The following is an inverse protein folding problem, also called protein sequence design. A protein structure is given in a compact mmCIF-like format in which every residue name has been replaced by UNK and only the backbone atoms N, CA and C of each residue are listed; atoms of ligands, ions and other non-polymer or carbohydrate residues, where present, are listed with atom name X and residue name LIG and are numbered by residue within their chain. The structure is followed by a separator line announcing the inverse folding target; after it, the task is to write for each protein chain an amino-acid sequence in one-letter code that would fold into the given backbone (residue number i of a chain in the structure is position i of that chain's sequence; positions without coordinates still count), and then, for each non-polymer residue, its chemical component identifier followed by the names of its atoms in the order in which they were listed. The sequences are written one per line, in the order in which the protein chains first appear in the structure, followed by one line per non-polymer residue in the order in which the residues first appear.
data_IF_585450028845
#
_entry.id   IF_585450028845
#
_cell.length_a   1.000
_cell.length_b   1.000
_cell.length_c   1.000
_cell.angle_alpha   90.00
_cell.angle_beta   90.00
_cell.angle_gamma   90.00
#
_symmetry.space_group_name_H-M   'P 1'
#
loop_
_entity.id
_entity.type
_entity.pdbx_description
1 polymer ?
#
# COMPACT_ATOMS: atom_id res chain seq x y z
N UNK A 1 1.98 -15.48 -27.57
CA UNK A 1 3.49 -15.73 -26.34
C UNK A 1 3.55 -16.58 -25.78
N UNK A 2 4.64 -17.43 -25.77
CA UNK A 2 4.79 -19.00 -24.60
C UNK A 2 4.58 -17.75 -22.65
N UNK A 3 4.19 -19.03 -22.16
CA UNK A 3 4.47 -18.75 -20.46
C UNK A 3 5.66 -18.74 -20.58
N UNK A 4 6.93 -18.89 -20.67
CA UNK A 4 8.46 -18.48 -20.93
C UNK A 4 8.03 -16.78 -21.47
N UNK A 5 7.94 -16.42 -22.75
CA UNK A 5 7.62 -15.30 -23.46
C UNK A 5 6.75 -14.45 -22.20
N UNK A 6 5.93 -14.51 -21.50
CA UNK A 6 5.05 -13.62 -20.29
C UNK A 6 6.15 -13.58 -19.31
N UNK A 7 6.64 -14.62 -18.62
CA UNK A 7 7.38 -14.32 -17.10
C UNK A 7 8.70 -13.30 -17.69
N UNK A 8 9.13 -13.26 -18.84
CA UNK A 8 10.49 -12.65 -19.49
C UNK A 8 10.07 -11.48 -19.44
N UNK A 9 8.73 -11.09 -20.22
CA UNK A 9 7.98 -10.16 -20.00
C UNK A 9 8.04 -9.17 -18.95
N UNK A 10 7.25 -9.87 -18.07
CA UNK A 10 6.73 -9.68 -16.41
C UNK A 10 7.96 -9.23 -16.03
N UNK A 11 8.98 -10.13 -15.91
CA UNK A 11 10.55 -9.81 -15.63
C UNK A 11 11.16 -8.58 -15.52
N UNK A 12 10.94 -8.05 -17.15
CA UNK A 12 11.52 -6.59 -18.34
C UNK A 12 10.91 -5.46 -17.06
N UNK A 13 9.76 -5.78 -17.18
CA UNK A 13 8.50 -4.71 -16.63
C UNK A 13 9.04 -4.45 -15.19
N UNK A 14 8.98 -5.31 -14.23
CA UNK A 14 9.68 -5.22 -13.12
C UNK A 14 11.00 -4.26 -13.28
N UNK A 15 11.98 -4.98 -13.84
CA UNK A 15 13.49 -4.50 -14.00
C UNK A 15 13.51 -2.93 -14.50
N UNK A 16 12.28 -2.07 -15.26
CA UNK A 16 11.95 -0.83 -15.66
C UNK A 16 11.64 -0.41 -14.17
N UNK A 17 10.38 -0.69 -13.84
CA UNK A 17 10.01 0.01 -12.68
C UNK A 17 11.10 0.17 -11.80
N UNK A 18 11.76 -0.61 -11.10
CA UNK A 18 13.27 -0.45 -10.18
C UNK A 18 14.05 0.87 -10.80
N UNK A 19 14.47 0.63 -12.41
CA UNK A 19 15.08 1.68 -12.39
C UNK A 19 14.60 2.95 -12.82
N UNK A 20 13.18 3.16 -12.70
CA UNK A 20 12.39 4.31 -12.75
C UNK A 20 12.21 4.68 -11.08
N UNK A 21 12.63 3.66 -9.91
CA UNK A 21 12.80 3.98 -8.99
C UNK A 21 11.08 4.16 -8.47
N UNK A 22 10.08 3.26 -8.95
CA UNK A 22 8.49 3.40 -8.22
C UNK A 22 8.54 1.80 -7.74
N UNK A 23 9.13 0.72 -7.86
CA UNK A 23 9.40 -0.24 -6.92
C UNK A 23 11.10 -0.56 -6.09
N UNK A 24 11.49 -1.44 -5.40
CA UNK A 24 12.29 -1.48 -4.89
C UNK A 24 12.99 -2.79 -5.03
N UNK A 25 11.91 -3.82 -5.35
CA UNK A 25 11.86 -5.50 -4.76
C UNK A 25 11.59 -5.93 -6.29
N UNK A 26 11.68 -7.38 -6.36
CA UNK A 26 11.43 -7.84 -7.76
C UNK A 26 9.93 -8.77 -6.99
N UNK A 27 9.45 -8.48 -6.18
CA UNK A 27 7.92 -9.08 -5.95
C UNK A 27 6.92 -8.61 -6.83
N UNK A 28 5.84 -9.02 -6.34
CA UNK A 28 4.37 -8.24 -6.93
C UNK A 28 4.33 -6.72 -6.98
N UNK A 29 4.65 -5.80 -7.41
CA UNK A 29 4.22 -4.36 -7.61
C UNK A 29 3.94 -3.44 -6.84
N UNK A 30 2.58 -3.93 -6.65
CA UNK A 30 1.87 -3.21 -5.51
C UNK A 30 2.08 -2.47 -4.25
N UNK A 31 2.75 -3.22 -3.47
CA UNK A 31 3.44 -3.08 -2.10
C UNK A 31 4.38 -1.90 -1.91
N UNK A 32 5.20 -1.98 -2.78
CA UNK A 32 6.43 -1.00 -3.33
C UNK A 32 5.40 0.18 -4.05
N UNK A 33 4.81 -0.18 -4.89
CA UNK A 33 3.93 1.09 -5.59
C UNK A 33 3.57 1.92 -4.72
N UNK A 34 2.69 1.46 -3.93
CA UNK A 34 1.64 1.96 -2.80
C UNK A 34 2.39 2.99 -1.24
N UNK A 35 3.72 2.27 -1.42
CA UNK A 35 4.94 2.33 -0.44
C UNK A 35 5.67 3.63 -1.24
N UNK A 36 5.58 3.91 -2.35
CA UNK A 36 6.24 5.25 -3.42
C UNK A 36 5.51 6.01 -3.97
N UNK A 37 4.23 5.97 -3.85
CA UNK A 37 3.16 6.90 -3.72
C UNK A 37 2.82 7.51 -2.40
N UNK A 38 2.71 6.84 -1.58
CA UNK A 38 2.48 7.88 -0.37
C UNK A 38 3.95 8.71 0.56
N UNK A 39 5.06 8.15 0.05
CA UNK A 39 6.13 8.44 -0.12
C UNK A 39 6.13 10.18 -0.40
N UNK A 40 5.66 9.72 -1.86
CA UNK A 40 5.22 11.04 -2.69
C UNK A 40 4.48 12.00 -2.33
N UNK A 41 3.62 11.24 -1.50
CA UNK A 41 2.19 12.14 -1.74
C UNK A 41 2.78 12.89 -0.07
N UNK A 42 3.08 12.16 1.04
CA UNK A 42 3.10 12.68 2.06
C UNK A 42 4.87 13.94 2.35
N UNK A 43 5.66 14.28 1.10
CA UNK A 43 6.98 14.23 1.18
C UNK A 43 7.77 13.27 1.78
N UNK A 44 7.45 12.19 1.94
CA UNK A 44 8.22 11.47 2.87
C UNK A 44 9.40 10.44 2.84
N UNK A 45 9.75 9.86 3.44
CA UNK A 45 11.35 9.15 3.26
C UNK A 45 10.80 8.07 3.57
N UNK A 46 11.13 6.40 2.92
CA UNK A 46 10.95 4.94 2.73
C UNK A 46 11.68 4.54 3.75
N UNK A 47 11.24 3.73 4.72
CA UNK A 47 11.76 2.97 5.44
C UNK A 47 12.84 2.53 5.20
N UNK A 48 13.92 2.02 6.06
CA UNK A 48 15.28 1.51 5.99
C UNK A 48 14.95 -0.06 5.64
N UNK A 49 15.62 -0.91 4.82
CA UNK A 49 15.37 -2.14 4.24
C UNK A 49 15.46 -3.24 5.75
N UNK A 50 14.13 -3.87 5.82
CA UNK A 50 13.85 -4.46 7.29
C UNK A 50 13.69 -3.82 8.40
N UNK A 51 13.18 -2.02 8.42
CA UNK A 51 12.00 -1.89 8.96
C UNK A 51 10.92 -2.83 9.28
N UNK A 52 10.30 -3.18 10.17
CA UNK A 52 9.50 -3.70 10.67
C UNK A 52 8.21 -3.28 10.96
N UNK A 53 8.07 -2.14 11.25
CA UNK A 53 6.95 -1.20 12.19
C UNK A 53 6.37 -0.08 11.21
N UNK A 54 7.33 0.54 9.86
CA UNK A 54 6.52 1.68 9.29
C UNK A 54 7.20 1.51 8.20
N UNK A 55 6.50 1.94 7.17
CA UNK A 55 7.02 1.92 5.50
C UNK A 55 7.19 3.53 5.09
N UNK A 56 6.97 4.70 5.46
CA UNK A 56 7.44 6.08 5.18
C UNK A 56 7.20 6.81 6.24
N UNK A 57 8.43 7.57 6.76
CA UNK A 57 8.50 8.72 7.46
C UNK A 57 7.77 9.97 6.58
N UNK A 58 6.83 10.50 7.20
CA UNK A 58 6.31 11.54 6.67
C UNK A 58 6.98 13.00 6.99
N UNK A 59 7.16 14.30 6.09
CA UNK A 59 7.82 15.44 5.69
C UNK A 59 7.70 15.91 7.30
N UNK A 60 6.57 15.83 8.11
CA UNK A 60 6.13 16.52 9.56
C UNK A 60 6.71 15.01 10.28
N UNK A 61 7.23 13.99 10.03
CA UNK A 61 7.73 12.94 10.99
C UNK A 61 7.23 12.13 11.11
N UNK A 62 5.88 12.11 11.03
CA UNK A 62 4.62 11.09 11.42
C UNK A 62 5.45 9.87 10.60
N UNK A 63 5.45 8.34 11.10
CA UNK A 63 5.51 6.94 10.78
C UNK A 63 4.15 6.42 10.04
N UNK A 64 4.37 6.40 9.27
CA UNK A 64 3.16 5.60 8.44
C UNK A 64 3.54 4.49 8.32
N UNK A 65 2.60 3.43 8.40
CA UNK A 65 2.47 2.09 7.93
C UNK A 65 1.65 1.70 6.81
N UNK A 66 1.95 1.26 5.29
CA UNK A 66 1.02 1.21 4.56
C UNK A 66 0.85 -0.39 4.36
N UNK A 67 -0.64 -0.62 3.71
CA UNK A 67 -1.27 -1.51 3.37
C UNK A 67 -1.95 -1.47 2.22
N UNK A 68 -1.89 -1.96 1.39
CA UNK A 68 -2.23 -2.54 0.10
C UNK A 68 -3.23 -3.61 -0.59
N UNK A 69 -3.90 -3.92 -1.45
CA UNK A 69 -4.96 -4.66 -2.26
C UNK A 69 -5.01 -4.16 -3.41
N UNK A 70 -4.64 -5.05 -4.51
CA UNK A 70 -5.22 -5.43 -5.84
C UNK A 70 -6.60 -6.05 -5.64
N UNK A 71 -7.51 -5.19 -6.48
CA UNK A 71 -8.44 -5.56 -6.51
C UNK A 71 -9.34 -5.38 -7.65
N UNK A 72 -9.93 -6.61 -8.09
CA UNK A 72 -11.09 -6.52 -9.29
C UNK A 72 -12.01 -5.67 -9.49
N UNK A 73 -12.62 -4.36 -10.47
CA UNK A 73 -13.61 -4.06 -10.23
C UNK A 73 -14.83 -4.47 -10.11
N UNK A 74 -15.81 -4.24 -9.29
CA UNK A 74 -16.96 -4.64 -8.33
C UNK A 74 -16.41 -6.43 -8.02
N UNK A 75 -15.48 -6.74 -7.69
CA UNK A 75 -15.32 -7.85 -6.63
C UNK A 75 -16.17 -7.59 -5.07
N UNK A 76 -16.82 -8.82 -5.08
CA UNK A 76 -17.90 -8.95 -4.14
C UNK A 76 -16.85 -9.96 -3.10
N UNK A 77 -15.70 -10.21 -3.22
CA UNK A 77 -14.64 -11.33 -2.36
C UNK A 77 -14.45 -10.55 -1.29
N UNK A 78 -14.37 -11.01 -0.31
CA UNK A 78 -13.80 -10.75 1.52
C UNK A 78 -12.15 -10.47 0.78
N UNK A 79 -11.72 -9.53 1.04
CA UNK A 79 -10.51 -9.33 1.09
C UNK A 79 -9.68 -8.84 2.33
N UNK A 80 -8.71 -9.18 2.63
CA UNK A 80 -7.96 -9.12 4.12
C UNK A 80 -6.80 -8.47 3.81
N UNK A 81 -6.19 -7.51 4.66
CA UNK A 81 -5.04 -6.77 3.91
C UNK A 81 -4.20 -7.79 5.26
N UNK A 82 -2.45 -7.67 4.58
CA UNK A 82 -1.48 -8.15 5.44
C UNK A 82 -1.17 -7.91 6.72
N UNK A 83 -0.71 -8.89 7.95
CA UNK A 83 -1.34 -8.75 9.03
C UNK A 83 -0.12 -7.94 9.64
N UNK A 84 -0.73 -6.86 10.63
CA UNK A 84 0.13 -6.42 11.70
C UNK A 84 0.79 -7.00 12.39
N UNK A 85 2.34 -6.93 12.73
CA UNK A 85 3.00 -7.43 14.11
C UNK A 85 3.70 -6.85 14.58
N UNK A 86 3.37 -5.25 14.41
CA UNK A 86 3.65 -4.41 15.34
C UNK A 86 2.76 -3.86 15.20
N UNK A 87 2.85 -2.11 16.54
CA UNK A 87 2.06 -0.70 16.30
C UNK A 87 3.42 0.11 16.71
N UNK A 88 4.47 0.38 16.65
CA UNK A 88 5.58 1.22 16.53
C UNK A 88 5.26 2.19 15.18
N UNK A 89 4.26 2.55 14.76
CA UNK A 89 3.71 3.75 13.55
C UNK A 89 2.62 4.51 14.45
N UNK A 90 2.27 5.23 13.60
CA UNK A 90 1.16 6.68 14.20
C UNK A 90 -0.02 6.22 13.45
N UNK A 91 0.40 6.07 12.32
CA UNK A 91 -0.62 5.96 11.29
C UNK A 91 -0.64 4.86 10.72
N UNK A 92 -2.04 4.24 9.63
CA UNK A 92 -1.79 3.01 8.58
C UNK A 92 -2.80 3.76 7.36
N UNK A 93 -1.92 4.15 6.15
CA UNK A 93 -2.39 3.79 5.62
C UNK A 93 -2.93 2.94 4.26
N UNK A 94 -4.27 2.53 4.19
CA UNK A 94 -4.48 1.71 3.90
C UNK A 94 -4.77 2.15 1.83
N UNK A 95 -4.31 1.21 1.04
CA UNK A 95 -4.50 1.43 -0.43
C UNK A 95 -4.93 0.66 -1.24
N UNK A 96 -5.95 0.86 -2.05
CA UNK A 96 -7.16 -0.05 -2.88
C UNK A 96 -6.38 0.46 -4.62
N UNK A 97 -5.95 -0.79 -5.21
CA UNK A 97 -5.71 -0.41 -6.75
C UNK A 97 -6.08 -1.18 -7.12
N UNK A 98 -7.05 -0.69 -8.44
CA UNK A 98 -7.28 -1.71 -9.84
C UNK A 98 -6.35 -3.03 -10.30
N UNK A 99 -7.11 -3.92 -10.03
CA UNK A 99 -6.58 -4.99 -11.02
C UNK A 99 -6.09 -5.00 -12.43
N UNK A 100 -6.57 -3.95 -13.10
CA UNK A 100 -6.57 -4.06 -14.54
C UNK A 100 -6.01 -2.77 -14.60
N UNK A 101 -5.66 -1.11 -14.03
CA UNK A 101 -4.77 -0.05 -13.98
C UNK A 101 -3.76 -0.03 -13.37
N UNK A 102 -3.95 -0.41 -12.07
CA UNK A 102 -2.88 -0.80 -10.84
C UNK A 102 -3.23 1.29 -10.32
N UNK A 103 -4.74 1.91 -10.69
CA UNK A 103 -4.82 3.08 -10.35
C UNK A 103 -5.49 2.93 -8.75
N UNK A 104 -5.46 3.95 -8.55
CA UNK A 104 -6.07 3.84 -7.25
C UNK A 104 -7.30 4.57 -7.30
N UNK A 105 -8.06 3.56 -6.60
CA UNK A 105 -9.66 3.20 -6.51
C UNK A 105 -9.67 3.97 -5.61
N UNK A 106 -9.09 3.91 -4.30
CA UNK A 106 -9.57 4.36 -3.09
C UNK A 106 -8.24 4.32 -2.13
N UNK A 107 -7.77 5.21 -1.00
CA UNK A 107 -7.22 5.16 0.17
C UNK A 107 -7.63 5.99 1.61
N UNK A 108 -6.97 5.55 2.24
CA UNK A 108 -7.50 6.53 3.79
C UNK A 108 -6.19 5.80 5.10
N UNK A 109 -6.21 7.29 5.25
CA UNK A 109 -4.83 6.93 6.72
C UNK A 109 -6.20 6.81 7.71
N UNK A 110 -5.85 6.30 8.89
CA UNK A 110 -6.49 5.85 9.69
C UNK A 110 -5.34 5.91 11.34
N UNK A 111 -5.42 6.51 11.70
CA UNK A 111 -4.44 5.91 13.06
C UNK A 111 -4.50 5.12 13.99
N UNK A 112 -3.38 4.75 14.52
CA UNK A 112 -2.85 3.39 14.62
C UNK A 112 -3.67 2.51 15.80
N UNK A 113 -4.59 3.44 16.90
CA UNK A 113 -4.95 2.93 17.78
C UNK A 113 -6.26 2.51 17.37
N UNK A 114 -7.34 3.34 16.19
CA UNK A 114 -8.04 2.79 15.56
C UNK A 114 -7.79 2.01 14.72
N UNK A 115 -6.85 1.50 14.09
CA UNK A 115 -6.59 0.47 13.56
C UNK A 115 -6.40 -0.89 14.25
N UNK A 116 -5.62 -0.37 15.48
CA UNK A 116 -5.80 -1.09 16.64
C UNK A 116 -6.94 -2.05 17.23
N UNK A 117 -7.65 -1.17 16.83
CA UNK A 117 -8.74 -1.39 17.52
C UNK A 117 -9.89 -2.03 16.66
N UNK A 118 -9.94 -1.97 15.27
CA UNK A 118 -10.49 -2.38 14.28
C UNK A 118 -10.24 -4.11 14.37
N UNK A 119 -8.45 -4.21 14.69
CA UNK A 119 -7.58 -5.52 13.69
C UNK A 119 -8.13 -7.11 15.04
N UNK A 120 -8.29 -8.19 14.36
CA UNK A 120 -8.85 -9.16 14.98
C UNK A 120 -7.78 -10.02 14.74
N UNK A 121 -6.96 -10.57 15.91
CA UNK A 121 -5.93 -11.21 16.37
C UNK A 121 -6.44 -12.64 15.76
N UNK A 122 -5.23 -13.21 14.69
CA UNK A 122 -4.95 -14.94 13.80
C UNK A 122 -3.90 -15.35 13.99
N UNK A 123 -4.02 -16.28 15.11
CA UNK A 123 -3.61 -17.25 15.49
C UNK A 123 -2.34 -18.18 14.21
N UNK A 124 -3.41 -18.24 13.19
CA UNK A 124 -2.84 -18.84 11.75
C UNK A 124 -1.60 -17.88 11.38
N UNK A 125 -1.45 -17.00 11.03
CA UNK A 125 -0.58 -15.97 10.63
C UNK A 125 0.25 -15.25 11.59
N UNK A 126 0.26 -15.54 13.08
CA UNK A 126 1.23 -14.65 14.27
C UNK A 126 0.67 -13.24 14.27
N UNK A 127 -0.25 -13.02 14.22
CA UNK A 127 -0.49 -11.38 13.97
C UNK A 127 -2.18 -10.79 13.71
N UNK A 128 -2.32 -9.28 13.30
CA UNK A 128 -3.37 -8.69 13.41
C UNK A 128 -3.71 -8.67 11.98
N UNK A 129 -5.45 -8.58 11.84
CA UNK A 129 -6.02 -8.52 10.44
C UNK A 129 -7.07 -7.77 10.43
N UNK A 130 -6.42 -6.38 8.87
CA UNK A 130 -7.85 -5.94 9.11
C UNK A 130 -8.70 -6.16 7.50
N UNK A 131 -9.59 -6.14 7.37
CA UNK A 131 -10.70 -6.35 6.12
C UNK A 131 -10.82 -5.07 5.55
N UNK A 132 -11.22 -5.55 4.28
CA UNK A 132 -11.08 -4.43 3.13
C UNK A 132 -12.77 -3.91 3.98
N UNK A 133 -13.56 -4.63 4.44
CA UNK A 133 -15.02 -3.92 4.69
C UNK A 133 -14.58 -3.48 5.91
N UNK A 134 -14.55 -3.41 6.87
CA UNK A 134 -13.96 -2.71 7.72
C UNK A 134 -13.11 -1.38 7.43
N UNK A 135 -12.46 -1.03 6.44
CA UNK A 135 -12.36 0.04 5.85
C UNK A 135 -12.92 0.54 4.94
N UNK A 136 -14.23 0.56 4.30
CA UNK A 136 -15.09 0.49 3.79
C UNK A 136 -16.07 1.15 4.65
N UNK A 137 -16.37 0.58 5.41
CA UNK A 137 -17.39 1.45 6.65
C UNK A 137 -16.60 2.23 7.08
N UNK A 138 -15.81 2.42 7.34
CA UNK A 138 -15.01 3.49 7.69
C UNK A 138 -14.57 3.47 9.40
N UNK A 139 -14.03 3.99 9.50
CA UNK A 139 -13.15 3.74 11.25
C UNK A 139 -13.17 5.58 11.36
N UNK A 140 -13.06 5.59 12.95
CA UNK A 140 -13.10 6.82 13.67
C UNK A 140 -11.49 7.36 13.52
N UNK A 141 -11.73 9.22 12.98
CA UNK A 141 -10.86 9.86 12.37
C UNK A 141 -10.25 9.28 11.46
N UNK A 142 -10.57 8.35 10.62
CA UNK A 142 -10.22 7.95 9.17
C UNK A 142 -10.01 9.08 8.46
N UNK A 143 -9.10 9.59 7.65
CA UNK A 143 -9.41 10.74 6.37
C UNK A 143 -9.54 9.97 5.01
N UNK A 144 -9.91 10.25 4.21
CA UNK A 144 -9.76 9.97 2.60
C UNK A 144 -8.38 11.02 1.94
N UNK A 145 -7.56 10.03 2.04
CA UNK A 145 -6.46 10.77 1.20
C UNK A 145 -6.55 10.22 0.00
N UNK A 146 -7.71 9.56 -1.39
CA UNK A 146 -7.15 8.88 -2.30
C UNK A 146 -7.08 10.22 -2.97
N UNK A 147 -7.17 11.37 -3.37
CA UNK A 147 -6.82 12.23 -4.36
C UNK A 147 -5.57 12.96 -3.94
N UNK A 148 -5.29 12.81 -2.90
CA UNK A 148 -3.65 13.37 -2.52
C UNK A 148 -2.77 12.66 -3.30
N UNK A 149 -3.00 11.09 -3.16
CA UNK A 149 -2.44 10.01 -3.88
C UNK A 149 -2.39 9.91 -5.33
N UNK A 150 -3.52 9.78 -5.89
CA UNK A 150 -3.74 9.97 -7.13
C UNK A 150 -2.92 11.33 -7.79
N UNK A 151 -3.23 12.20 -7.39
CA UNK A 151 -1.85 13.39 -7.74
C UNK A 151 -0.02 13.38 -7.63
N UNK A 152 -0.29 12.78 -6.70
CA UNK A 152 1.15 12.22 -6.08
C UNK A 152 1.43 10.93 -7.47
N UNK A 153 0.78 9.88 -8.10
CA UNK A 153 0.99 8.93 -8.43
C UNK A 153 0.76 9.66 -9.72
N UNK A 154 -0.01 10.64 -10.47
CA UNK A 154 0.05 11.13 -11.95
C UNK A 154 1.48 11.68 -12.09
N UNK A 155 1.77 12.68 -10.90
CA UNK A 155 3.10 13.33 -10.74
C UNK A 155 4.41 12.11 -11.13
N UNK A 156 4.22 11.06 -10.72
CA UNK A 156 5.30 10.02 -11.29
C UNK A 156 5.64 9.75 -12.52
N UNK A 157 4.32 9.68 -12.96
CA UNK A 157 4.20 9.65 -14.22
C UNK A 157 4.59 10.59 -15.29
N UNK A 158 4.86 11.31 -15.05
CA UNK A 158 5.68 12.50 -15.66
C UNK A 158 6.93 12.94 -15.66
N UNK A 159 7.79 11.95 -14.96
CA UNK A 159 8.96 12.37 -14.50
C UNK A 159 10.17 11.39 -15.74
N UNK A 160 9.24 11.26 -16.65
CA UNK A 160 10.03 10.38 -18.14
C UNK A 160 10.86 11.08 -18.83
#
# INVERSE_FOLDING_TARGET
MSVRQLLGLYSRILTELIRRGVVRSRNAPAGDLAESVVAKAYRGKLAPQSEKSWDVRAADGTLLQIKCRVIEPGSRRTHVFSPFRSWSFDACVFVILSSVTYDIEHAVEVPVDQVRSAARASSWVAGHRVSLSQIRVGLDNAVDVTDRLREAYGAMERLE
#
